data_IF_539577579017
#
_entry.id   IF_539577579017
#
_cell.length_a   1.000
_cell.length_b   1.000
_cell.length_c   1.000
_cell.angle_alpha   90.00
_cell.angle_beta   90.00
_cell.angle_gamma   90.00
#
_symmetry.space_group_name_H-M   'P 1'
#
loop_
_entity.id
_entity.type
_entity.pdbx_description
1 polymer ?
#
# COMPACT_ATOMS: atom_id res chain seq x y z
N UNK A 1 -19.27 5.01 -5.55
CA UNK A 1 -17.89 4.35 -5.83
C UNK A 1 -17.47 5.06 -4.40
N UNK A 2 -16.54 4.41 -3.32
CA UNK A 2 -16.39 4.14 -2.28
C UNK A 2 -15.11 4.07 -2.19
N UNK A 3 -14.35 4.26 -0.99
CA UNK A 3 -13.14 3.88 -0.46
C UNK A 3 -12.57 2.37 -0.99
N UNK A 4 -13.65 1.47 -0.84
CA UNK A 4 -13.23 0.13 -0.95
C UNK A 4 -12.94 0.00 -2.24
N UNK A 5 -13.07 0.49 -3.37
CA UNK A 5 -12.68 0.89 -4.62
C UNK A 5 -11.31 0.63 -5.02
N UNK A 6 -10.99 2.07 -4.68
CA UNK A 6 -10.02 2.60 -4.42
C UNK A 6 -8.78 1.67 -3.47
N UNK A 7 -9.00 1.14 -2.74
CA UNK A 7 -7.93 -0.01 -1.75
C UNK A 7 -8.11 -1.21 -2.27
N UNK A 8 -9.00 -1.66 -3.47
CA UNK A 8 -8.91 -2.96 -4.51
C UNK A 8 -8.12 -2.80 -5.52
N UNK A 9 -8.20 -1.13 -5.86
CA UNK A 9 -7.29 -1.18 -7.26
C UNK A 9 -5.82 -1.27 -6.36
N UNK A 10 -5.74 -0.57 -5.44
CA UNK A 10 -4.14 -0.30 -5.36
C UNK A 10 -3.95 -1.75 -5.10
N UNK A 11 -4.66 -2.40 -4.24
CA UNK A 11 -4.09 -3.61 -3.70
C UNK A 11 -3.85 -4.86 -4.74
N UNK A 12 -4.62 -5.08 -5.70
CA UNK A 12 -4.36 -5.33 -6.95
C UNK A 12 -3.49 -4.61 -7.89
N UNK A 13 -3.18 -3.98 -7.97
CA UNK A 13 -2.07 -2.99 -8.43
C UNK A 13 -0.54 -4.02 -7.70
N UNK A 14 -0.31 -3.55 -6.53
CA UNK A 14 0.36 -4.30 -5.70
C UNK A 14 0.44 -5.68 -5.75
N UNK A 15 -0.65 -6.42 -6.00
CA UNK A 15 -0.53 -8.21 -5.84
C UNK A 15 -0.24 -8.33 -7.32
N UNK A 16 0.83 -7.94 -7.70
CA UNK A 16 1.15 -8.30 -9.52
C UNK A 16 2.29 -9.40 -9.05
N UNK A 17 2.76 -10.20 -9.94
CA UNK A 17 4.04 -10.99 -10.07
C UNK A 17 4.54 -11.82 -8.75
N UNK A 18 5.20 -11.75 -8.73
CA UNK A 18 6.08 -12.52 -7.20
C UNK A 18 4.74 -11.98 -6.20
N UNK A 19 4.20 -11.13 -6.01
CA UNK A 19 3.33 -10.65 -4.83
C UNK A 19 1.72 -11.41 -4.79
N UNK A 20 1.33 -11.65 -6.07
CA UNK A 20 0.25 -12.76 -6.49
C UNK A 20 0.42 -13.36 -5.07
N UNK A 21 -1.25 -13.28 -4.22
CA UNK A 21 -1.68 -13.54 -3.07
C UNK A 21 -0.74 -13.89 -1.61
N UNK A 22 0.18 -12.81 -2.14
CA UNK A 22 1.01 -12.62 -1.23
C UNK A 22 0.82 -11.30 -0.27
N UNK A 23 -0.19 -10.39 -1.02
CA UNK A 23 -0.56 -9.37 -0.32
C UNK A 23 -1.64 -9.62 1.19
N UNK A 24 -1.37 -8.98 2.13
CA UNK A 24 -2.55 -9.19 3.03
C UNK A 24 -2.85 -7.90 3.91
N UNK A 25 -4.19 -7.56 4.74
CA UNK A 25 -4.76 -6.81 4.90
C UNK A 25 -3.39 -7.02 6.22
N UNK A 26 -3.46 -7.72 6.85
CA UNK A 26 -2.90 -7.95 8.49
C UNK A 26 -1.39 -8.71 8.46
N UNK A 27 -0.81 -8.71 9.54
CA UNK A 27 0.34 -9.47 9.73
C UNK A 27 -0.54 -10.79 10.09
N UNK A 28 0.35 -11.85 9.10
CA UNK A 28 -0.52 -13.39 9.21
C UNK A 28 0.28 -13.81 10.69
N UNK A 29 -0.81 -14.89 11.09
CA UNK A 29 -0.59 -15.04 12.24
C UNK A 29 -1.07 -16.95 12.30
N UNK A 30 -0.13 -17.71 12.39
CA UNK A 30 -0.91 -19.09 13.20
C UNK A 30 -0.59 -19.53 14.65
N UNK A 31 -2.35 -19.10 15.39
CA UNK A 31 -2.24 -19.08 16.42
C UNK A 31 -1.20 -17.90 17.50
N UNK A 32 -0.22 -17.57 18.19
CA UNK A 32 0.00 -16.82 18.90
C UNK A 32 1.17 -16.01 17.92
N UNK A 33 2.07 -16.88 17.07
CA UNK A 33 3.34 -16.52 16.16
C UNK A 33 2.86 -16.58 15.05
N UNK A 34 4.06 -15.17 14.73
CA UNK A 34 3.74 -14.68 13.43
C UNK A 34 4.11 -16.03 12.27
N UNK A 35 3.67 -15.41 11.37
CA UNK A 35 3.63 -16.71 10.22
C UNK A 35 5.31 -16.33 9.74
N UNK A 36 6.24 -17.06 9.57
CA UNK A 36 7.80 -16.95 9.06
C UNK A 36 7.21 -17.00 7.77
N UNK A 37 7.03 -15.95 7.07
CA UNK A 37 6.93 -16.02 5.44
C UNK A 37 7.41 -14.53 5.00
N UNK A 38 7.56 -14.79 3.69
CA UNK A 38 7.42 -13.44 2.70
C UNK A 38 6.56 -12.97 2.20
N UNK A 39 5.96 -11.73 2.33
CA UNK A 39 5.02 -11.19 2.12
C UNK A 39 4.57 -9.57 2.31
N UNK A 40 3.48 -8.91 1.77
CA UNK A 40 2.73 -7.55 2.10
C UNK A 40 2.07 -7.42 3.05
N UNK A 41 2.04 -6.38 3.82
CA UNK A 41 0.85 -6.11 4.21
C UNK A 41 0.59 -4.95 3.97
N UNK A 42 -0.77 -4.60 3.41
CA UNK A 42 -1.50 -3.35 3.19
C UNK A 42 -2.45 -2.81 4.26
N UNK A 43 -1.63 -1.30 5.19
CA UNK A 43 -3.18 -1.27 6.31
C UNK A 43 -4.07 -0.58 4.86
N UNK A 44 -5.54 -1.22 5.38
CA UNK A 44 -6.50 -0.07 5.38
C UNK A 44 -6.55 1.03 6.04
N UNK A 45 -5.70 1.96 5.82
CA UNK A 45 -5.34 3.20 6.34
C UNK A 45 -6.99 4.14 5.82
N UNK A 46 -7.04 4.82 6.53
CA UNK A 46 -8.39 5.91 5.84
C UNK A 46 -7.66 6.94 5.13
N UNK A 47 -7.94 7.29 3.79
CA UNK A 47 -7.45 8.70 3.50
C UNK A 47 -7.49 9.68 3.98
N UNK A 48 -6.20 10.54 4.41
CA UNK A 48 -5.93 11.59 5.09
C UNK A 48 -6.67 12.93 3.53
N UNK A 49 -8.32 12.99 4.11
CA UNK A 49 -8.50 13.97 3.56
C UNK A 49 -8.72 15.21 3.83
N UNK A 50 -7.15 16.03 3.85
CA UNK A 50 -7.25 17.30 3.97
C UNK A 50 -8.35 18.44 4.11
N UNK A 51 -9.45 18.02 4.14
CA UNK A 51 -10.58 19.04 3.92
C UNK A 51 -12.05 18.37 4.76
N UNK A 52 -12.28 19.25 5.89
CA UNK A 52 -13.19 19.04 6.54
C UNK A 52 -14.94 18.90 6.29
N UNK A 53 -14.62 18.36 5.15
CA UNK A 53 -16.68 17.61 4.67
C UNK A 53 -17.04 16.48 5.00
N UNK A 54 -16.92 16.68 6.19
CA UNK A 54 -17.67 15.30 6.77
C UNK A 54 -18.96 15.06 6.75
N UNK A 55 -19.64 16.03 6.13
CA UNK A 55 -21.14 15.71 6.28
C UNK A 55 -21.56 16.06 4.94
N UNK A 56 -21.18 15.87 3.25
CA UNK A 56 -21.68 16.72 2.40
C UNK A 56 -21.36 15.30 1.32
N UNK A 57 -22.48 15.47 0.74
CA UNK A 57 -23.33 14.74 -0.63
C UNK A 57 -21.59 15.14 -1.68
N UNK A 58 -20.82 16.03 -1.30
CA UNK A 58 -19.65 16.59 -2.08
C UNK A 58 -18.34 15.65 -1.80
N UNK A 59 -18.37 14.58 -1.02
CA UNK A 59 -17.20 13.81 -0.57
C UNK A 59 -16.95 12.79 -1.76
N UNK A 60 -18.02 12.52 -2.86
CA UNK A 60 -17.82 11.68 -3.91
C UNK A 60 -17.91 12.60 -4.98
N UNK A 61 -18.01 13.65 -5.09
CA UNK A 61 -17.65 14.71 -6.13
C UNK A 61 -16.14 15.35 -6.32
N UNK A 62 -15.73 15.20 -5.10
CA UNK A 62 -14.15 16.27 -4.94
C UNK A 62 -13.15 15.51 -5.39
N UNK A 63 -12.05 16.22 -5.46
CA UNK A 63 -10.76 15.44 -5.52
C UNK A 63 -10.07 14.95 -4.33
N UNK A 64 -9.41 13.84 -4.50
CA UNK A 64 -9.25 13.47 -3.05
C UNK A 64 -7.67 12.32 -3.36
N UNK A 65 -7.32 13.05 -2.38
CA UNK A 65 -5.80 12.47 -2.08
C UNK A 65 -5.92 11.18 -1.20
N UNK A 66 -5.70 9.70 -1.69
CA UNK A 66 -5.50 8.47 -0.82
C UNK A 66 -3.65 8.18 -0.34
N UNK A 67 -3.64 7.58 1.07
CA UNK A 67 -2.18 7.44 1.24
C UNK A 67 -2.22 6.17 1.45
N UNK A 68 -1.66 4.95 1.56
CA UNK A 68 -1.76 3.51 1.66
C UNK A 68 -0.29 3.20 2.72
N UNK A 69 -0.45 2.40 3.42
CA UNK A 69 0.82 2.02 4.31
C UNK A 69 1.18 0.96 3.59
N UNK A 70 2.20 0.33 3.06
CA UNK A 70 2.82 -0.89 2.93
C UNK A 70 3.67 -1.44 3.88
N UNK A 71 3.75 -2.51 4.55
CA UNK A 71 4.86 -2.94 5.01
C UNK A 71 5.16 -4.40 4.07
N UNK A 72 6.43 -4.49 3.87
CA UNK A 72 6.94 -5.52 3.12
C UNK A 72 8.32 -5.95 4.58
N UNK A 73 7.44 -7.54 4.09
CA UNK A 73 7.88 -8.68 5.72
C UNK A 73 8.53 -9.63 4.68
N UNK A 74 9.61 -10.04 5.41
CA UNK A 74 10.83 -10.71 5.17
C UNK A 74 11.81 -11.99 5.64
N UNK A 75 12.19 -12.71 5.77
CA UNK A 75 12.84 -14.09 6.55
C UNK A 75 14.01 -13.46 6.62
N UNK A 76 14.64 -12.83 5.49
CA UNK A 76 16.25 -11.86 5.60
C UNK A 76 16.06 -10.52 5.07
N UNK A 77 16.84 -9.83 5.66
CA UNK A 77 16.98 -8.40 4.94
C UNK A 77 17.01 -8.71 3.46
N UNK A 78 17.92 -9.81 2.47
CA UNK A 78 17.63 -9.51 1.65
C UNK A 78 16.38 -10.10 0.76
N UNK A 79 15.66 -10.65 1.60
CA UNK A 79 14.05 -11.10 1.10
C UNK A 79 13.19 -9.85 1.14
N UNK A 80 13.27 -8.54 2.16
CA UNK A 80 12.86 -7.48 2.16
C UNK A 80 13.05 -6.65 1.42
N UNK A 81 14.26 -6.42 1.12
CA UNK A 81 14.66 -5.73 -0.12
C UNK A 81 14.15 -6.26 -1.66
N UNK A 82 14.18 -7.49 -1.79
CA UNK A 82 13.40 -8.15 -3.33
C UNK A 82 11.85 -7.65 -2.80
N UNK A 83 11.11 -7.81 -1.99
CA UNK A 83 9.94 -7.47 -2.21
C UNK A 83 9.13 -5.76 -1.55
N UNK A 84 10.54 -5.15 -1.43
CA UNK A 84 9.86 -4.07 -1.65
C UNK A 84 10.33 -3.53 -2.63
N UNK A 85 11.51 -3.75 -3.59
CA UNK A 85 11.94 -3.41 -4.64
C UNK A 85 10.74 -3.73 -6.35
N UNK A 86 10.06 -5.29 -5.85
CA UNK A 86 9.04 -5.41 -6.86
C UNK A 86 7.54 -4.74 -6.00
N UNK A 87 7.34 -4.35 -5.27
CA UNK A 87 6.43 -3.74 -4.96
C UNK A 87 5.99 -2.00 -5.36
N UNK A 88 7.77 -2.11 -5.13
CA UNK A 88 7.57 -0.43 -6.24
C UNK A 88 7.70 -0.25 -7.14
N UNK A 89 8.72 -1.53 -7.86
CA UNK A 89 7.91 -1.85 -9.88
C UNK A 89 6.33 -1.71 -9.85
N UNK A 90 5.82 -2.50 -9.23
CA UNK A 90 4.98 -2.61 -9.18
C UNK A 90 3.77 -1.69 -9.10
N UNK A 91 3.93 -0.60 -8.39
CA UNK A 91 2.91 0.66 -7.67
C UNK A 91 3.69 1.89 -8.39
N UNK A 92 5.29 2.17 -9.17
CA UNK A 92 5.76 3.02 -9.62
C UNK A 92 6.85 2.99 -10.54
N UNK A 93 6.32 1.69 -11.55
CA UNK A 93 7.08 1.53 -12.60
C UNK A 93 7.30 2.90 -13.63
N UNK A 94 8.84 2.79 -14.33
CA UNK A 94 9.04 3.81 -15.36
C UNK A 94 8.07 3.77 -16.26
N UNK A 95 7.51 5.28 -16.77
CA UNK A 95 5.92 5.73 -16.60
C UNK A 95 4.93 6.02 -16.10
N UNK A 96 4.72 5.73 -14.84
CA UNK A 96 3.72 5.58 -13.58
C UNK A 96 2.92 4.75 -14.24
N UNK A 97 2.30 4.07 -13.03
CA UNK A 97 0.61 3.52 -13.08
C UNK A 97 -0.54 3.59 -12.53
N UNK A 98 -1.47 4.26 -13.72
CA UNK A 98 -2.84 4.66 -12.83
C UNK A 98 -3.59 4.26 -12.96
N UNK A 99 -4.02 3.86 -11.47
CA UNK A 99 -5.15 3.16 -11.26
C UNK A 99 -6.46 2.89 -11.82
N UNK A 100 -6.94 1.89 -12.01
CA UNK A 100 -8.10 1.91 -13.00
C UNK A 100 -9.73 1.75 -11.72
N UNK A 101 -10.34 3.25 -11.45
CA UNK A 101 -11.27 3.26 -10.34
C UNK A 101 -12.53 3.83 -11.44
N UNK A 102 -13.42 2.71 -11.36
CA UNK A 102 -14.84 3.00 -12.39
C UNK A 102 -15.17 4.80 -12.05
N UNK A 103 -15.36 5.34 -13.04
CA UNK A 103 -15.48 6.80 -13.09
C UNK A 103 -14.65 7.87 -12.40
N UNK A 104 -13.34 7.52 -12.23
CA UNK A 104 -12.08 8.21 -11.44
C UNK A 104 -10.68 8.05 -12.62
N UNK A 105 -10.24 9.37 -12.57
CA UNK A 105 -9.04 9.73 -12.96
C UNK A 105 -8.16 9.56 -12.27
N UNK A 106 -7.36 8.53 -11.66
CA UNK A 106 -5.94 8.31 -11.11
C UNK A 106 -4.88 9.12 -11.32
N UNK A 107 -4.45 9.86 -10.59
CA UNK A 107 -3.02 9.96 -11.27
C UNK A 107 -2.20 9.04 -10.68
N UNK A 108 -0.77 8.99 -11.17
CA UNK A 108 0.45 8.26 -11.14
C UNK A 108 0.23 8.14 -9.49
N UNK A 109 0.87 6.59 -8.91
CA UNK A 109 1.00 6.50 -7.68
C UNK A 109 2.93 6.89 -7.42
N UNK A 110 2.81 7.36 -6.04
CA UNK A 110 4.28 7.98 -6.29
C UNK A 110 4.71 7.48 -4.57
N UNK A 111 5.81 7.47 -3.94
CA UNK A 111 5.96 7.33 -2.75
C UNK A 111 6.08 8.45 -2.03
N UNK A 112 5.59 8.32 -0.58
CA UNK A 112 6.00 9.88 -0.09
C UNK A 112 7.12 9.65 0.56
N UNK A 113 8.02 10.36 0.37
CA UNK A 113 9.62 10.69 0.99
C UNK A 113 9.09 10.56 2.27
N UNK A 114 9.79 9.68 2.77
CA UNK A 114 9.94 10.14 4.55
C UNK A 114 11.40 10.50 5.66
N UNK A 115 11.25 11.07 6.27
CA UNK A 115 12.26 10.98 7.15
C UNK A 115 13.12 10.06 8.24
N UNK A 116 12.02 9.15 8.55
CA UNK A 116 12.52 8.10 8.59
C UNK A 116 12.19 6.25 8.10
N UNK A 117 10.39 6.71 6.98
CA UNK A 117 10.23 5.36 6.80
C UNK A 117 11.40 4.75 5.59
N UNK A 118 11.36 3.13 4.94
CA UNK A 118 12.48 2.31 4.58
C UNK A 118 13.68 2.25 5.87
N UNK A 119 13.82 2.50 6.97
CA UNK A 119 14.19 2.00 7.65
C UNK A 119 14.50 0.59 8.36
N UNK A 120 15.37 0.11 7.68
CA UNK A 120 15.06 -1.67 8.14
C UNK A 120 14.92 -2.07 9.42
N UNK A 121 13.75 -2.98 9.76
CA UNK A 121 13.71 -2.99 11.11
C UNK A 121 13.31 -5.00 11.13
N UNK A 122 14.15 -4.78 12.62
CA UNK A 122 13.96 -6.76 13.05
C UNK A 122 12.79 -6.65 14.62
N UNK A 123 11.96 -7.55 14.04
CA UNK A 123 11.26 -8.25 15.10
C UNK A 123 11.63 -9.20 15.50
N UNK A 124 12.66 -9.21 16.65
CA UNK A 124 13.18 -9.78 17.35
C UNK A 124 12.40 -11.71 18.03
N UNK A 125 10.96 -11.10 18.42
CA UNK A 125 9.94 -12.40 18.44
C UNK A 125 9.80 -13.03 17.93
N UNK A 126 9.19 -12.48 16.71
CA UNK A 126 9.02 -13.51 15.42
C UNK A 126 10.03 -13.47 14.17
N UNK A 127 11.20 -13.35 14.91
CA UNK A 127 12.36 -13.34 14.07
C UNK A 127 12.15 -12.95 12.51
N UNK A 128 11.35 -11.98 12.17
CA UNK A 128 10.85 -11.21 10.65
C UNK A 128 11.66 -9.77 10.50
N UNK A 129 12.31 -9.79 9.59
CA UNK A 129 12.62 -8.33 8.94
C UNK A 129 11.44 -7.75 8.13
N UNK A 130 11.16 -5.94 8.28
CA UNK A 130 10.17 -5.32 7.02
C UNK A 130 11.01 -4.06 7.26
N UNK A 131 10.28 -3.62 6.03
CA UNK A 131 10.81 -2.27 5.75
C UNK A 131 8.70 -1.62 5.65
N UNK A 132 9.02 -0.33 6.07
CA UNK A 132 7.18 0.52 5.77
C UNK A 132 7.18 1.64 4.77
N UNK A 133 6.31 1.79 4.00
CA UNK A 133 6.65 2.58 3.06
C UNK A 133 5.21 3.01 2.94
N UNK A 134 4.68 4.67 2.56
CA UNK A 134 3.42 4.82 2.21
C UNK A 134 3.69 5.55 1.00
N UNK A 135 2.86 5.36 0.30
CA UNK A 135 2.22 5.65 -1.53
C UNK A 135 1.14 6.60 -0.98
N UNK A 136 1.12 7.50 -2.13
CA UNK A 136 -0.08 7.81 -2.51
C UNK A 136 -0.48 8.43 -3.68
N UNK A 137 -1.50 8.48 -4.05
CA UNK A 137 -2.16 9.40 -5.30
C UNK A 137 -3.34 9.93 -5.38
N UNK A 138 -3.47 11.03 -6.31
CA UNK A 138 -4.82 11.95 -6.02
C UNK A 138 -6.06 11.19 -7.09
N UNK A 139 -6.88 11.12 -6.78
CA UNK A 139 -8.04 10.28 -7.70
C UNK A 139 -9.28 11.63 -8.07
N UNK A 140 -9.39 11.73 -9.16
CA UNK A 140 -10.12 13.09 -9.60
C UNK A 140 -11.37 12.40 -10.99
N UNK A 141 -12.23 13.13 -10.61
CA UNK A 141 -13.13 12.79 -11.61
C UNK A 141 -13.15 12.51 -13.05
N UNK A 142 -13.15 11.62 -13.86
CA UNK A 142 -13.23 11.61 -15.05
C UNK A 142 -14.31 12.38 -15.75
#
# INVERSE_FOLDING_TARGET
>A
MTLADHYEAFKAQLARGILANKVSDVVRYNGDTAVRDNYAVLYPGAPKREDDRFTVINSVLSDSLFRYDVRYVGTSVAAVLLWQQRGQENLIPEGGVHLSVQGRRCEPIRLVDPVEEGAYEHDRDANLFFVDETYEFMSRRA
#
